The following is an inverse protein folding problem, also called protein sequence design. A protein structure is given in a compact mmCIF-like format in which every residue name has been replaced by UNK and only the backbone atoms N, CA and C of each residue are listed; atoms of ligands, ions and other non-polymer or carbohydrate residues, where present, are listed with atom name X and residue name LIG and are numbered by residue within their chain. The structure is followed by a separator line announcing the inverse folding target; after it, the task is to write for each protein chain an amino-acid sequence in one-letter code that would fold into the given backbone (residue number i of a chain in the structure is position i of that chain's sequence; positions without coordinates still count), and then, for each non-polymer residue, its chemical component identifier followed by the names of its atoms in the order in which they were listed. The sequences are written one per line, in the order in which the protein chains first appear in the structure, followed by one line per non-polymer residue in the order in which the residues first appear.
data_IF_152028254531
#
_entry.id   IF_152028254531
#
_cell.length_a   1.000
_cell.length_b   1.000
_cell.length_c   1.000
_cell.angle_alpha   90.00
_cell.angle_beta   90.00
_cell.angle_gamma   90.00
#
_symmetry.space_group_name_H-M   'P 1'
#
loop_
_entity.id
_entity.type
_entity.pdbx_description
1 polymer ?
#
# COMPACT_ATOMS: atom_id res chain seq x y z
N UNK A 1 -10.05 -7.43 -10.79
CA UNK A 1 -9.37 -8.66 -10.89
C UNK A 1 -8.76 -7.76 -12.41
N UNK A 2 -7.56 -7.63 -13.09
CA UNK A 2 -6.98 -7.30 -13.99
C UNK A 2 -6.64 -8.73 -15.07
N UNK A 3 -6.84 -8.62 -16.28
CA UNK A 3 -6.44 -9.34 -17.26
C UNK A 3 -4.15 -8.83 -17.60
N UNK A 4 -4.09 -8.05 -16.85
CA UNK A 4 -2.54 -7.68 -16.96
C UNK A 4 -2.13 -6.71 -15.40
N UNK A 5 -1.03 -7.89 -14.85
CA UNK A 5 -1.24 -7.42 -13.52
C UNK A 5 -0.31 -6.44 -13.01
N UNK A 6 0.10 -5.97 -14.48
CA UNK A 6 0.98 -4.83 -14.07
C UNK A 6 0.59 -3.48 -15.10
N UNK A 7 -0.81 -3.13 -15.26
CA UNK A 7 -1.51 -2.05 -15.74
C UNK A 7 -2.97 -2.52 -16.18
N UNK A 8 -3.66 -0.79 -14.90
CA UNK A 8 -5.19 -1.00 -15.68
C UNK A 8 -5.53 -0.43 -17.18
N UNK A 9 -6.15 -1.15 -17.95
CA UNK A 9 -6.88 -1.13 -19.10
C UNK A 9 -7.97 -0.38 -19.32
N UNK A 10 -8.23 0.19 -20.77
CA UNK A 10 -9.56 0.69 -20.90
C UNK A 10 -10.51 -0.35 -20.31
N UNK A 11 -10.67 -1.51 -20.79
CA UNK A 11 -11.88 -2.35 -20.70
C UNK A 11 -12.16 -2.80 -19.23
N UNK A 12 -10.66 -2.54 -18.47
CA UNK A 12 -11.07 -2.97 -17.19
C UNK A 12 -12.15 -1.30 -16.70
N UNK A 13 -12.03 -0.28 -16.73
CA UNK A 13 -12.72 0.83 -16.56
C UNK A 13 -13.88 0.84 -16.91
N UNK A 14 -14.24 0.61 -18.60
CA UNK A 14 -15.62 0.55 -18.75
C UNK A 14 -16.06 -0.65 -18.43
N UNK A 15 -15.72 -2.00 -18.07
CA UNK A 15 -16.89 -3.13 -17.89
C UNK A 15 -17.08 -2.74 -16.38
N UNK A 16 -16.30 -2.30 -15.12
CA UNK A 16 -16.50 -2.31 -13.84
C UNK A 16 -16.76 -0.83 -13.08
N UNK A 17 -16.70 -0.14 -14.23
CA UNK A 17 -16.83 1.00 -13.86
C UNK A 17 -18.06 2.12 -14.35
N UNK A 18 -17.27 2.12 -15.88
CA UNK A 18 -18.72 3.02 -16.40
C UNK A 18 -19.62 2.32 -16.55
N UNK A 19 -19.82 1.10 -17.37
CA UNK A 19 -21.11 0.44 -17.73
C UNK A 19 -22.11 -0.04 -16.28
N UNK A 20 -20.87 -0.19 -15.44
CA UNK A 20 -22.28 -0.75 -13.92
C UNK A 20 -22.54 0.61 -13.38
N UNK A 21 -21.69 1.78 -12.84
CA UNK A 21 -22.47 2.63 -12.42
C UNK A 21 -23.65 3.88 -12.76
N UNK A 22 -23.75 3.28 -13.83
CA UNK A 22 -25.04 3.81 -14.43
C UNK A 22 -26.94 3.38 -13.87
N UNK A 23 -26.17 1.86 -13.20
CA UNK A 23 -27.31 1.18 -12.34
C UNK A 23 -26.98 1.72 -11.23
N UNK A 24 -28.17 1.65 -10.63
CA UNK A 24 -28.34 2.19 -9.36
C UNK A 24 -28.49 1.24 -8.26
N UNK A 25 -27.78 1.56 -7.01
CA UNK A 25 -27.54 0.60 -5.92
C UNK A 25 -28.83 0.11 -5.56
N UNK A 26 -29.24 -1.27 -5.48
CA UNK A 26 -30.68 -1.68 -4.54
C UNK A 26 -30.44 -1.47 -3.18
N UNK A 27 -29.45 -1.49 -2.46
CA UNK A 27 -29.46 -1.79 -1.34
C UNK A 27 -28.89 -0.91 -0.22
N UNK A 28 -28.22 0.30 -1.03
CA UNK A 28 -27.48 1.18 -0.44
C UNK A 28 -27.50 2.81 -1.13
N UNK A 29 -27.37 3.63 -0.25
CA UNK A 29 -27.46 5.26 -0.70
C UNK A 29 -26.15 5.24 -1.79
N UNK A 30 -25.45 4.84 -1.65
CA UNK A 30 -23.89 5.12 -2.33
C UNK A 30 -23.34 3.38 -3.14
N UNK A 31 -22.72 4.02 -4.43
CA UNK A 31 -22.20 3.07 -4.98
C UNK A 31 -20.74 3.44 -5.27
N UNK A 32 -19.64 2.66 -4.18
CA UNK A 32 -18.20 2.82 -4.13
C UNK A 32 -17.36 2.13 -5.04
N UNK A 33 -16.36 2.68 -5.52
CA UNK A 33 -15.54 2.07 -6.92
C UNK A 33 -14.17 2.58 -6.33
N UNK A 34 -13.47 1.89 -6.16
CA UNK A 34 -11.72 1.88 -5.63
C UNK A 34 -10.98 1.78 -6.70
N UNK A 35 -10.26 2.25 -7.30
CA UNK A 35 -9.24 2.27 -8.21
C UNK A 35 -7.51 2.21 -7.17
N UNK A 36 -7.20 1.25 -7.38
CA UNK A 36 -6.49 1.09 -6.45
C UNK A 36 -4.98 1.23 -7.33
N UNK A 37 -3.76 1.78 -6.80
CA UNK A 37 -2.39 2.05 -7.93
C UNK A 37 -2.91 2.92 -9.16
N UNK A 38 -3.75 3.88 -9.16
CA UNK A 38 -4.33 4.89 -10.31
C UNK A 38 -3.09 4.80 -11.41
N UNK A 39 -1.78 5.17 -10.92
CA UNK A 39 -0.85 5.53 -11.52
C UNK A 39 -0.45 4.26 -12.42
N UNK A 40 -1.21 3.05 -12.43
CA UNK A 40 -1.15 1.93 -13.43
C UNK A 40 -2.22 1.95 -14.51
N UNK A 41 -2.75 3.23 -14.72
CA UNK A 41 -3.91 2.85 -15.33
C UNK A 41 -3.62 3.70 -16.58
N UNK A 42 -3.39 3.26 -18.33
CA UNK A 42 -3.47 3.49 -18.97
C UNK A 42 -3.66 4.92 -19.69
N UNK A 43 -2.93 5.65 -20.62
CA UNK A 43 -3.75 7.04 -20.50
C UNK A 43 -5.34 6.60 -21.31
N UNK A 44 -5.35 5.70 -22.39
CA UNK A 44 -6.73 5.01 -22.67
C UNK A 44 -7.66 5.20 -21.57
N UNK A 45 -6.89 4.29 -20.38
CA UNK A 45 -7.88 4.19 -19.56
C UNK A 45 -8.41 5.47 -18.85
N UNK A 46 -7.38 6.05 -18.11
CA UNK A 46 -8.02 7.61 -17.80
C UNK A 46 -9.12 8.23 -18.55
N UNK A 47 -8.77 8.04 -19.91
CA UNK A 47 -9.35 9.02 -20.86
C UNK A 47 -11.27 8.46 -20.95
N UNK A 48 -11.42 7.08 -20.49
CA UNK A 48 -12.83 6.34 -20.24
C UNK A 48 -13.44 6.71 -19.21
N UNK A 49 -12.15 6.72 -18.70
CA UNK A 49 -12.85 7.57 -17.10
C UNK A 49 -13.38 9.07 -17.12
N UNK A 50 -12.86 9.61 -17.63
CA UNK A 50 -13.46 11.40 -17.96
C UNK A 50 -14.84 11.32 -17.99
N UNK A 51 -15.50 10.92 -18.80
CA UNK A 51 -16.96 11.15 -18.94
C UNK A 51 -18.10 10.81 -17.56
N UNK A 52 -17.09 9.84 -17.11
CA UNK A 52 -18.05 9.36 -15.74
C UNK A 52 -17.61 10.57 -14.37
N UNK A 53 -16.51 10.83 -14.72
CA UNK A 53 -16.13 12.34 -13.55
C UNK A 53 -16.71 13.50 -13.76
N UNK A 54 -16.80 13.58 -15.45
CA UNK A 54 -17.44 14.81 -15.59
C UNK A 54 -19.27 15.11 -14.97
N UNK A 55 -19.75 14.02 -15.32
CA UNK A 55 -20.94 14.15 -14.95
C UNK A 55 -21.53 12.36 -14.13
N UNK A 56 -21.29 12.61 -12.88
CA UNK A 56 -21.03 11.18 -11.69
C UNK A 56 -22.65 11.23 -11.75
N UNK A 57 -23.40 9.98 -11.55
CA UNK A 57 -24.70 10.00 -10.81
C UNK A 57 -24.21 10.42 -9.16
N UNK A 58 -25.53 10.74 -8.61
CA UNK A 58 -25.33 11.47 -7.37
C UNK A 58 -24.77 10.05 -6.22
N UNK A 59 -25.39 8.74 -6.57
CA UNK A 59 -25.17 7.37 -6.00
C UNK A 59 -23.56 7.53 -5.83
N UNK A 60 -22.59 7.82 -6.55
CA UNK A 60 -21.50 7.26 -7.29
C UNK A 60 -20.28 7.96 -7.00
N UNK A 61 -19.60 7.34 -5.78
CA UNK A 61 -18.18 7.35 -5.77
C UNK A 61 -17.23 6.90 -6.50
N UNK A 62 -15.86 7.62 -6.73
CA UNK A 62 -14.99 7.19 -6.87
C UNK A 62 -13.88 7.19 -6.20
N UNK A 63 -12.88 6.19 -5.75
CA UNK A 63 -11.67 6.66 -5.25
C UNK A 63 -10.72 6.12 -5.65
N UNK A 64 -9.49 7.80 -6.43
CA UNK A 64 -8.61 6.94 -6.88
C UNK A 64 -7.66 6.49 -6.21
N UNK A 65 -6.78 5.19 -5.59
CA UNK A 65 -5.71 5.27 -4.82
C UNK A 65 -4.21 6.15 -5.91
N UNK A 66 -3.68 6.20 -5.45
CA UNK A 66 -1.93 6.40 -5.52
C UNK A 66 -0.86 7.20 -5.25
N UNK A 67 0.00 6.21 -5.08
CA UNK A 67 1.31 7.24 -4.93
C UNK A 67 1.98 7.91 -5.29
N UNK A 68 1.11 8.48 -6.72
CA UNK A 68 1.64 9.63 -7.73
C UNK A 68 0.83 9.99 -8.47
N UNK A 69 0.63 11.01 -8.10
CA UNK A 69 -0.44 11.82 -8.59
C UNK A 69 0.14 12.28 -10.23
N UNK A 70 1.45 12.75 -10.64
CA UNK A 70 1.89 13.02 -11.71
C UNK A 70 1.75 12.11 -12.25
N UNK A 71 1.72 10.83 -12.53
CA UNK A 71 1.21 9.73 -13.42
C UNK A 71 -0.32 9.49 -13.69
N UNK A 72 -1.20 10.82 -13.00
CA UNK A 72 -2.49 11.06 -13.72
C UNK A 72 -2.41 11.92 -14.56
N UNK A 73 -3.41 11.97 -15.75
CA UNK A 73 -4.00 13.34 -16.33
C UNK A 73 -4.57 14.18 -15.80
N UNK A 74 -4.03 16.03 -15.80
CA UNK A 74 -4.01 16.73 -15.47
C UNK A 74 -5.91 16.94 -15.38
N UNK A 75 -6.50 16.29 -16.57
CA UNK A 75 -7.97 16.17 -16.93
C UNK A 75 -8.62 15.33 -15.65
N UNK A 76 -7.72 14.44 -15.38
CA UNK A 76 -8.76 13.68 -14.40
C UNK A 76 -8.27 14.33 -12.90
N UNK A 77 -6.91 15.07 -12.65
CA UNK A 77 -6.81 15.50 -11.63
C UNK A 77 -7.64 16.67 -11.00
N UNK A 78 -8.02 17.52 -12.07
CA UNK A 78 -8.96 18.54 -12.50
C UNK A 78 -10.23 18.34 -11.87
N UNK A 79 -10.40 16.94 -12.23
CA UNK A 79 -12.11 16.79 -11.80
C UNK A 79 -11.90 16.09 -10.46
N UNK A 80 -10.76 15.72 -9.79
CA UNK A 80 -11.06 15.16 -7.99
C UNK A 80 -10.89 15.98 -7.12
N UNK A 81 -11.09 15.96 -5.89
CA UNK A 81 -10.77 16.32 -4.60
C UNK A 81 -9.81 15.36 -3.99
N UNK A 82 -8.45 16.21 -4.25
CA UNK A 82 -6.97 15.82 -4.12
C UNK A 82 -6.92 15.27 -2.32
N UNK A 83 -6.85 14.79 -2.18
CA UNK A 83 -6.87 14.14 -0.45
C UNK A 83 -5.47 13.62 -0.03
N UNK A 84 -4.23 14.74 0.14
CA UNK A 84 -2.88 14.06 0.57
C UNK A 84 -2.75 13.27 2.00
N UNK A 85 -2.70 12.47 1.71
CA UNK A 85 -2.46 11.36 3.09
C UNK A 85 -0.94 11.58 3.57
N UNK A 86 -1.09 11.84 5.18
CA UNK A 86 0.48 12.41 5.45
C UNK A 86 0.86 11.07 6.59
N UNK A 87 2.01 10.23 6.52
CA UNK A 87 2.43 9.59 7.37
C UNK A 87 1.76 9.38 8.63
N UNK A 88 1.58 8.57 9.63
CA UNK A 88 1.00 8.72 11.08
C UNK A 88 2.22 9.09 11.96
N UNK A 89 1.93 10.19 13.11
CA UNK A 89 3.03 9.66 13.90
C UNK A 89 3.28 8.93 14.81
N UNK A 90 4.50 8.37 14.79
CA UNK A 90 5.28 7.12 15.47
C UNK A 90 4.39 6.93 16.80
N UNK A 91 4.04 7.82 17.96
CA UNK A 91 3.39 7.76 18.89
C UNK A 91 1.80 6.83 19.07
N UNK A 92 1.42 7.61 17.50
CA UNK A 92 0.16 7.17 17.12
C UNK A 92 0.14 5.63 16.61
N UNK A 93 1.15 5.38 16.26
CA UNK A 93 1.30 4.03 15.53
C UNK A 93 2.04 2.74 16.80
N UNK A 94 2.92 3.48 17.29
CA UNK A 94 2.97 2.63 18.36
C UNK A 94 1.86 2.20 19.79
N UNK A 95 0.65 3.36 19.74
CA UNK A 95 0.19 2.84 20.53
C UNK A 95 -0.87 2.28 19.94
N UNK A 96 -1.12 1.87 18.40
CA UNK A 96 -1.99 1.14 17.69
C UNK A 96 -1.83 -0.51 18.05
N UNK A 97 -0.07 -0.25 18.13
CA UNK A 97 0.56 -1.95 17.91
C UNK A 97 0.59 -2.35 20.13
N UNK A 98 0.59 -1.50 20.30
CA UNK A 98 0.11 -2.18 21.56
C UNK A 98 -1.13 -2.25 21.99
N UNK A 99 -1.62 -1.05 22.30
CA UNK A 99 -3.01 -1.33 22.82
C UNK A 99 -4.03 -2.15 21.86
N UNK A 100 -3.87 -2.08 20.89
CA UNK A 100 -5.36 -2.79 20.23
C UNK A 100 -4.48 -4.50 18.84
N UNK A 101 -3.30 -3.99 18.59
CA UNK A 101 -2.98 -5.21 18.93
C UNK A 101 -1.99 -6.60 19.76
N UNK A 102 -2.06 -5.81 21.08
CA UNK A 102 -1.37 -6.05 22.23
C UNK A 102 0.42 -6.95 21.74
N UNK A 103 0.92 -5.72 21.16
CA UNK A 103 2.57 -6.50 20.47
C UNK A 103 3.53 -5.67 21.58
N UNK A 104 4.50 -6.29 22.16
CA UNK A 104 5.12 -5.87 23.08
C UNK A 104 5.49 -4.79 22.67
N UNK A 105 6.42 -3.90 24.07
CA UNK A 105 6.63 -2.77 23.68
C UNK A 105 8.14 -2.68 22.67
N UNK A 106 9.07 -3.62 23.13
CA UNK A 106 10.38 -3.62 22.59
C UNK A 106 10.42 -3.99 21.13
N UNK A 107 8.67 -5.04 20.83
CA UNK A 107 8.36 -4.89 19.18
C UNK A 107 8.00 -4.01 18.53
N UNK A 108 6.95 -3.67 19.08
CA UNK A 108 6.56 -1.81 18.59
C UNK A 108 7.44 -0.91 18.02
N UNK A 109 8.31 -1.00 19.10
CA UNK A 109 9.10 0.27 18.35
C UNK A 109 10.46 -0.04 17.60
N UNK A 110 10.72 -1.36 17.39
CA UNK A 110 11.12 -1.61 15.94
C UNK A 110 9.98 -1.33 14.86
N UNK A 111 9.37 -2.16 14.97
CA UNK A 111 8.09 -2.22 14.04
C UNK A 111 7.53 -0.48 13.63
N UNK A 112 7.42 0.19 14.37
CA UNK A 112 7.58 1.46 14.31
C UNK A 112 8.62 2.29 13.06
N UNK A 113 9.58 1.81 13.27
CA UNK A 113 10.91 3.06 12.90
C UNK A 113 10.92 2.17 11.51
N UNK A 114 10.75 0.61 11.44
CA UNK A 114 10.24 0.18 9.72
C UNK A 114 9.26 0.82 9.00
N UNK A 115 8.11 1.06 9.64
CA UNK A 115 7.00 1.55 9.22
C UNK A 115 6.80 2.65 8.25
N UNK A 116 7.35 3.82 9.02
CA UNK A 116 7.71 5.16 8.97
C UNK A 116 6.17 5.83 8.53
N UNK A 117 5.30 5.86 9.72
CA UNK A 117 3.87 6.15 9.53
C UNK A 117 2.99 5.50 8.70
N UNK A 118 3.22 4.06 8.38
CA UNK A 118 2.71 4.06 7.71
C UNK A 118 1.80 1.94 8.42
N UNK A 119 0.31 2.89 9.04
CA UNK A 119 -0.23 1.42 9.57
C UNK A 119 -0.13 0.13 9.45
N UNK A 120 -0.52 0.08 8.28
CA UNK A 120 -0.56 -1.30 7.76
C UNK A 120 0.83 -1.45 7.56
N UNK A 121 1.33 -1.25 6.94
CA UNK A 121 3.01 -1.80 6.95
C UNK A 121 3.47 -2.37 8.46
N UNK A 122 2.99 -1.32 9.88
CA UNK A 122 3.24 -1.95 10.86
C UNK A 122 3.23 -2.63 11.69
N UNK A 123 1.64 -3.02 11.09
CA UNK A 123 0.99 -4.48 11.31
C UNK A 123 1.30 -5.48 10.92
N UNK A 124 1.67 -5.42 9.65
CA UNK A 124 2.26 -7.02 8.72
C UNK A 124 3.48 -6.86 9.17
N UNK A 125 4.28 -5.88 9.73
CA UNK A 125 6.03 -6.29 10.33
C UNK A 125 5.52 -6.59 11.44
N UNK A 126 4.39 -6.57 12.21
CA UNK A 126 4.39 -6.94 14.28
C UNK A 126 3.98 -8.56 13.42
N UNK A 127 3.64 -8.53 12.64
CA UNK A 127 2.72 -10.53 12.07
C UNK A 127 4.18 -11.10 11.71
N UNK A 128 5.00 -10.76 11.09
CA UNK A 128 5.86 -11.17 10.29
C UNK A 128 6.72 -12.57 11.20
N UNK A 129 6.83 -13.42 11.00
CA UNK A 129 8.31 -14.05 11.66
C UNK A 129 9.39 -14.27 10.70
N UNK A 130 9.34 -13.62 9.61
CA UNK A 130 10.63 -13.17 8.70
C UNK A 130 10.82 -12.54 8.98
N UNK A 131 10.19 -11.58 9.49
CA UNK A 131 10.91 -9.97 9.28
C UNK A 131 11.21 -10.33 11.59
N UNK A 132 10.84 -10.90 12.16
CA UNK A 132 11.77 -11.64 13.42
C UNK A 132 12.80 -12.19 13.37
N UNK A 133 12.71 -13.12 12.75
CA UNK A 133 14.05 -13.76 11.93
C UNK A 133 15.38 -12.71 11.54
N UNK A 134 14.87 -12.40 10.69
CA UNK A 134 15.73 -11.24 10.06
C UNK A 134 16.15 -10.25 11.36
N UNK A 135 15.52 -9.93 11.76
CA UNK A 135 16.06 -8.80 13.22
C UNK A 135 17.20 -9.63 13.83
N UNK A 136 16.78 -11.01 14.14
CA UNK A 136 17.46 -11.89 14.99
C UNK A 136 18.80 -11.88 14.66
N UNK A 137 18.89 -12.61 13.15
CA UNK A 137 19.91 -12.66 12.59
C UNK A 137 20.96 -11.72 12.44
N UNK A 138 20.30 -9.88 12.14
CA UNK A 138 21.06 -9.01 12.26
C UNK A 138 21.73 -8.51 13.72
N UNK A 139 21.25 -8.87 14.71
CA UNK A 139 21.47 -8.67 15.87
C UNK A 139 22.41 -9.45 16.02
N UNK A 140 22.58 -10.50 15.67
CA UNK A 140 23.67 -12.06 15.50
C UNK A 140 25.23 -11.86 15.69
N UNK A 141 24.46 -11.12 14.15
CA UNK A 141 25.74 -10.51 12.73
C UNK A 141 26.47 -9.30 13.68
N UNK A 142 25.36 -8.38 14.35
CA UNK A 142 26.09 -7.15 14.73
C UNK A 142 27.19 -7.21 15.59
N UNK A 143 26.31 -7.80 16.62
CA UNK A 143 27.11 -8.64 18.30
C UNK A 143 28.54 -9.20 18.11
N UNK A 144 29.02 -10.33 17.00
CA UNK A 144 29.88 -10.82 16.77
C UNK A 144 30.75 -10.45 15.85
N UNK A 145 30.39 -9.28 15.01
CA UNK A 145 31.10 -9.10 13.65
C UNK A 145 32.49 -8.38 13.48
N UNK A 146 32.75 -8.46 14.92
CA UNK A 146 34.33 -8.27 15.46
C UNK A 146 35.08 -9.56 15.23
N UNK A 147 34.45 -10.39 15.64
CA UNK A 147 35.11 -11.93 16.06
C UNK A 147 34.70 -12.69 14.64
N UNK A 148 34.62 -12.57 13.65
CA UNK A 148 34.01 -13.35 12.96
C UNK A 148 34.72 -13.22 11.66
N UNK A 149 35.06 -14.40 10.23
CA UNK A 149 36.08 -14.28 9.51
C UNK A 149 34.91 -13.18 8.56
N UNK A 150 35.57 -12.82 7.60
CA UNK A 150 34.92 -12.50 6.29
C UNK A 150 34.19 -13.71 5.32
N UNK A 151 34.37 -14.66 5.64
CA UNK A 151 33.36 -15.46 5.17
C UNK A 151 32.34 -15.68 5.47
N UNK A 152 32.22 -15.73 6.95
CA UNK A 152 30.98 -15.68 7.78
C UNK A 152 30.09 -14.77 7.89
N UNK A 153 30.49 -13.63 8.00
CA UNK A 153 30.27 -12.57 7.71
C UNK A 153 29.90 -12.28 6.18
N UNK A 154 29.76 -13.12 5.05
CA UNK A 154 29.74 -12.92 3.81
C UNK A 154 28.40 -14.01 3.95
N UNK A 155 28.25 -14.89 4.73
CA UNK A 155 27.43 -16.77 4.48
C UNK A 155 25.97 -15.51 5.26
N UNK A 156 26.35 -15.18 6.43
CA UNK A 156 25.29 -14.39 7.19
C UNK A 156 24.67 -13.42 6.55
N UNK A 157 25.44 -12.40 5.91
CA UNK A 157 24.53 -11.49 4.96
C UNK A 157 23.77 -11.84 3.93
N UNK A 158 24.54 -13.06 2.97
CA UNK A 158 24.00 -13.72 2.19
C UNK A 158 22.17 -14.51 2.93
N UNK A 159 22.34 -15.20 3.91
CA UNK A 159 21.36 -15.71 4.59
C UNK A 159 19.99 -14.61 4.72
N UNK A 160 20.63 -13.38 5.19
CA UNK A 160 19.44 -12.33 5.74
C UNK A 160 19.15 -11.71 4.31
N UNK A 161 19.56 -11.64 3.25
CA UNK A 161 18.82 -11.40 2.21
C UNK A 161 17.73 -12.38 1.74
N UNK A 162 18.01 -13.63 1.35
CA UNK A 162 17.43 -14.58 1.47
C UNK A 162 15.89 -14.67 1.71
N UNK A 163 15.47 -13.70 3.04
CA UNK A 163 13.84 -13.51 3.20
C UNK A 163 13.70 -12.61 2.81
N UNK A 164 12.21 -12.74 2.16
CA UNK A 164 11.48 -11.98 1.34
C UNK A 164 10.65 -11.21 2.32
N UNK A 165 11.01 -10.14 2.49
CA UNK A 165 10.17 -9.00 3.52
C UNK A 165 9.41 -8.43 2.27
N UNK A 166 7.75 -8.77 2.26
CA UNK A 166 6.76 -8.67 1.15
C UNK A 166 7.03 -7.19 2.05
N UNK A 167 7.38 -5.77 1.54
CA UNK A 167 7.75 -4.69 1.96
C UNK A 167 7.05 -3.55 1.02
N UNK A 168 6.69 -4.20 -0.23
CA UNK A 168 5.78 -2.89 -0.99
C UNK A 168 3.89 -2.82 -0.48
#
# INVERSE_FOLDING_TARGET
THEKPNSIGVEDIRSQVNNDIVIKPYSSPYKIYIINEGEKMTVQAQNALLKTLEEPPAYGVILILTTNVEALLPTIVSRCVVLNMKPVRDDIVRKFLMEDLQIPDYKANVCVAFARGNIGRAKMLASSEDFDNVKEEAVTLLKYIRDMEISEIVAAIKKISEYKLDVT
#
